data_IF_029700295520
#
_entry.id   IF_029700295520
#
_cell.length_a   1.000
_cell.length_b   1.000
_cell.length_c   1.000
_cell.angle_alpha   90.00
_cell.angle_beta   90.00
_cell.angle_gamma   90.00
#
_symmetry.space_group_name_H-M   'P 1'
#
loop_
_entity.id
_entity.type
_entity.pdbx_description
1 polymer ?
#
# COMPACT_ATOMS: atom_id res chain seq x y z
N UNK A 1 15.09 -34.30 10.82
CA UNK A 1 15.27 -32.66 9.92
C UNK A 1 15.33 -33.09 8.05
N UNK A 2 16.60 -33.56 7.97
CA UNK A 2 16.71 -34.09 6.42
C UNK A 2 15.39 -34.06 5.73
N UNK A 3 14.90 -35.40 6.31
CA UNK A 3 13.81 -36.19 5.56
C UNK A 3 12.64 -34.99 5.60
N UNK A 4 12.13 -34.50 6.88
CA UNK A 4 10.79 -33.37 6.74
C UNK A 4 11.44 -32.32 5.88
N UNK A 5 12.43 -31.69 5.39
CA UNK A 5 12.66 -31.19 4.24
C UNK A 5 12.84 -31.34 2.75
N UNK A 6 12.85 -32.82 3.02
CA UNK A 6 12.54 -33.43 1.23
C UNK A 6 10.78 -33.64 1.23
N UNK A 7 10.31 -34.02 2.76
CA UNK A 7 9.09 -33.99 2.53
C UNK A 7 7.98 -32.55 2.23
N UNK A 8 8.20 -31.71 2.74
CA UNK A 8 7.80 -30.39 2.09
C UNK A 8 8.11 -29.77 1.13
N UNK A 9 9.11 -30.34 0.16
CA UNK A 9 9.30 -30.10 -1.15
C UNK A 9 8.58 -31.09 -2.15
N UNK A 10 8.12 -32.07 -1.41
CA UNK A 10 7.47 -33.25 -2.35
C UNK A 10 5.89 -33.03 -2.02
N UNK A 11 5.53 -32.17 -1.29
CA UNK A 11 3.56 -33.00 -0.53
C UNK A 11 3.78 -30.85 -0.50
N UNK A 12 2.67 -30.75 -1.69
CA UNK A 12 2.30 -29.39 -1.97
C UNK A 12 1.15 -29.46 -0.51
N UNK A 13 1.25 -27.92 -0.10
CA UNK A 13 0.47 -27.24 1.24
C UNK A 13 1.13 -27.96 2.35
N UNK A 14 2.14 -29.07 2.78
CA UNK A 14 2.60 -29.24 3.86
C UNK A 14 3.47 -27.63 4.50
N UNK A 15 3.94 -26.91 3.31
CA UNK A 15 5.01 -25.71 3.64
C UNK A 15 3.79 -24.91 4.30
N UNK A 16 2.65 -24.83 3.85
CA UNK A 16 1.57 -24.05 4.21
C UNK A 16 1.09 -24.39 5.81
N UNK A 17 1.47 -25.69 6.27
CA UNK A 17 0.78 -26.36 7.56
C UNK A 17 1.82 -26.29 8.66
N UNK A 18 2.82 -26.06 8.47
CA UNK A 18 3.92 -26.00 8.56
C UNK A 18 4.41 -24.55 8.90
N UNK A 19 4.29 -23.72 8.60
CA UNK A 19 3.99 -22.32 8.65
C UNK A 19 2.55 -21.72 9.61
N UNK A 20 1.73 -22.35 9.25
CA UNK A 20 0.14 -21.93 10.64
C UNK A 20 1.14 -22.76 12.11
N UNK A 21 1.32 -23.40 12.17
CA UNK A 21 2.13 -24.26 13.39
C UNK A 21 3.10 -23.49 14.00
N UNK A 22 3.57 -22.70 13.22
CA UNK A 22 4.64 -21.54 14.22
C UNK A 22 3.90 -20.52 14.42
N UNK A 23 2.77 -20.32 13.73
CA UNK A 23 2.12 -18.71 14.07
C UNK A 23 1.40 -18.74 15.30
N UNK A 24 2.25 -18.26 16.61
CA UNK A 24 1.07 -18.37 17.52
C UNK A 24 0.42 -17.08 18.03
N UNK A 25 -0.49 -17.49 17.90
CA UNK A 25 -1.95 -16.54 17.75
C UNK A 25 -2.69 -16.41 19.49
N UNK A 26 -1.85 -16.55 20.41
CA UNK A 26 -2.15 -16.22 21.94
C UNK A 26 -2.53 -14.73 22.01
N UNK A 27 -3.91 -14.51 21.89
CA UNK A 27 -4.11 -13.14 22.42
C UNK A 27 -5.41 -12.86 23.45
N UNK A 28 -5.66 -11.72 24.15
CA UNK A 28 -6.52 -11.82 24.68
C UNK A 28 -7.22 -9.82 24.73
N UNK A 29 -8.51 -9.96 25.51
CA UNK A 29 -8.61 -8.30 25.25
C UNK A 29 -8.08 -7.81 26.47
N UNK A 30 -7.83 -6.43 26.10
CA UNK A 30 -6.90 -5.42 26.87
C UNK A 30 -5.78 -6.21 27.52
N UNK A 31 -4.84 -7.09 26.64
CA UNK A 31 -3.76 -7.58 27.47
C UNK A 31 -3.11 -6.78 28.02
N UNK A 32 -2.63 -7.35 29.25
CA UNK A 32 -1.92 -5.83 30.28
C UNK A 32 -2.09 -4.80 30.62
N UNK A 33 -3.60 -4.84 31.31
CA UNK A 33 -4.51 -3.73 31.38
C UNK A 33 -4.27 -2.44 32.37
N UNK A 34 -2.96 -2.27 32.54
CA UNK A 34 -2.28 -0.93 33.29
C UNK A 34 -1.60 -0.64 32.16
N UNK A 35 -1.14 -1.15 30.75
CA UNK A 35 -0.55 -0.58 30.04
C UNK A 35 -2.06 -0.15 28.78
N UNK A 36 -2.86 -1.13 28.50
CA UNK A 36 -4.27 -0.35 28.31
C UNK A 36 -4.52 0.87 28.87
N UNK A 37 -4.92 0.93 30.24
CA UNK A 37 -5.19 1.97 30.85
C UNK A 37 -4.42 3.14 30.42
N UNK A 38 -2.90 3.30 30.02
CA UNK A 38 -2.02 4.17 29.93
C UNK A 38 -2.18 4.51 28.70
N UNK A 39 -2.81 3.65 27.47
CA UNK A 39 -3.02 3.64 26.26
C UNK A 39 -4.51 4.89 26.31
N UNK A 40 -5.15 4.40 27.27
CA UNK A 40 -6.83 4.90 27.17
C UNK A 40 -6.55 6.44 28.11
N UNK A 41 -5.70 6.98 28.84
CA UNK A 41 -5.30 8.00 28.90
C UNK A 41 -4.70 8.70 28.13
N UNK A 42 -4.12 8.23 26.96
CA UNK A 42 -3.54 9.38 26.25
C UNK A 42 -4.62 9.57 24.60
N UNK A 43 -5.55 8.57 24.41
CA UNK A 43 -6.47 8.62 23.51
C UNK A 43 -7.05 9.92 23.25
N UNK A 44 -7.57 11.13 24.62
CA UNK A 44 -7.69 12.36 24.11
C UNK A 44 -6.59 12.92 22.96
N UNK A 45 -5.49 13.05 23.16
CA UNK A 45 -4.39 13.51 21.90
C UNK A 45 -4.93 13.14 21.18
N UNK A 46 -5.22 11.63 20.52
CA UNK A 46 -5.28 11.22 18.90
C UNK A 46 -6.26 11.97 18.28
N UNK A 47 -7.43 12.83 18.85
CA UNK A 47 -8.42 13.73 18.18
C UNK A 47 -8.32 14.96 18.41
N UNK A 48 -7.01 15.42 18.84
CA UNK A 48 -6.59 16.89 18.84
C UNK A 48 -6.16 17.58 17.75
N UNK A 49 -7.64 18.64 17.66
CA UNK A 49 -7.67 19.10 16.29
C UNK A 49 -8.70 18.68 15.29
N UNK A 50 -9.61 17.74 15.75
CA UNK A 50 -9.99 16.85 14.37
C UNK A 50 -11.57 16.86 14.96
N UNK A 51 -12.47 17.80 14.09
CA UNK A 51 -13.53 17.42 14.07
C UNK A 51 -14.49 16.38 13.25
N UNK A 52 -15.85 16.29 12.71
CA UNK A 52 -16.85 15.89 11.99
C UNK A 52 -16.13 14.97 10.80
N UNK A 53 -15.08 16.58 10.20
CA UNK A 53 -14.71 15.89 8.56
C UNK A 53 -12.88 15.32 8.77
N UNK A 54 -12.95 15.17 9.83
CA UNK A 54 -11.48 14.18 10.20
C UNK A 54 -11.37 12.93 10.45
N UNK A 55 -10.30 12.26 10.52
CA UNK A 55 -10.76 10.55 10.87
C UNK A 55 -9.07 10.49 11.70
N UNK A 56 -9.30 9.83 12.86
CA UNK A 56 -8.68 9.13 13.31
C UNK A 56 -7.80 7.81 12.96
N UNK A 57 -6.85 7.40 12.61
CA UNK A 57 -6.57 6.16 12.16
C UNK A 57 -5.48 5.51 12.73
N UNK A 58 -5.75 4.34 12.83
CA UNK A 58 -5.00 3.01 13.96
C UNK A 58 -4.45 2.26 12.94
N UNK A 59 -3.09 1.33 13.16
CA UNK A 59 -2.90 0.44 12.65
C UNK A 59 -2.65 -0.56 13.69
N UNK A 60 -3.31 -1.32 14.12
CA UNK A 60 -2.75 -2.60 14.67
C UNK A 60 -2.51 -4.03 14.10
N UNK A 61 -0.62 -3.92 14.18
CA UNK A 61 -0.19 -4.95 13.18
C UNK A 61 0.44 -5.94 14.08
N UNK A 62 -0.02 -7.77 13.75
CA UNK A 62 0.19 -8.73 14.07
C UNK A 62 -0.97 -8.69 14.86
N UNK A 63 -2.47 -8.63 14.73
CA UNK A 63 -3.93 -8.75 15.61
C UNK A 63 -4.47 -10.10 16.06
N UNK A 64 -3.66 -11.22 15.44
CA UNK A 64 -4.05 -12.47 15.37
C UNK A 64 -5.69 -12.34 15.56
N UNK A 65 -6.28 -13.12 16.62
CA UNK A 65 -7.89 -13.23 16.78
C UNK A 65 -8.48 -11.67 16.73
N UNK A 66 -7.96 -10.77 16.90
CA UNK A 66 -8.51 -9.74 16.76
C UNK A 66 -8.75 -8.93 18.29
N UNK A 67 -8.59 -9.45 18.97
CA UNK A 67 -9.36 -9.26 20.46
C UNK A 67 -8.17 -7.51 20.88
N UNK A 68 -6.48 -7.55 20.27
CA UNK A 68 -6.01 -6.23 20.49
C UNK A 68 -6.96 -4.87 19.89
N UNK A 69 -7.27 -5.36 18.12
CA UNK A 69 -7.89 -4.22 17.89
C UNK A 69 -9.17 -3.77 17.90
N UNK A 70 -10.29 -4.75 18.75
CA UNK A 70 -11.03 -4.30 19.06
C UNK A 70 -10.99 -3.54 20.62
N UNK A 71 -9.91 -3.91 21.71
CA UNK A 71 -9.94 -3.27 22.57
C UNK A 71 -9.53 -1.91 22.36
N UNK A 72 -8.49 -1.60 21.65
CA UNK A 72 -8.25 -0.38 20.76
C UNK A 72 -9.85 0.46 20.26
N UNK A 73 -10.31 -0.40 19.00
CA UNK A 73 -11.80 0.71 18.71
C UNK A 73 -12.69 0.71 19.83
N UNK A 74 -12.83 0.14 20.81
CA UNK A 74 -14.10 0.61 21.90
C UNK A 74 -13.00 1.52 22.54
N UNK A 75 -11.78 1.68 23.31
CA UNK A 75 -11.42 3.11 23.65
C UNK A 75 -11.59 4.51 22.79
N UNK A 76 -11.26 3.99 21.35
CA UNK A 76 -11.64 5.00 20.49
C UNK A 76 -12.77 5.71 20.50
N UNK A 77 -13.61 4.48 20.65
CA UNK A 77 -15.15 4.79 20.44
C UNK A 77 -15.91 5.21 21.76
N UNK A 78 -15.62 5.12 22.92
CA UNK A 78 -15.40 5.43 24.20
C UNK A 78 -15.19 6.87 24.32
N UNK A 79 -14.40 7.37 23.61
CA UNK A 79 -13.51 8.64 24.06
C UNK A 79 -14.77 9.25 23.09
N UNK A 80 -14.64 8.84 21.17
CA UNK A 80 -15.57 9.64 20.28
C UNK A 80 -16.89 9.97 20.95
N UNK A 81 -17.82 9.14 21.70
CA UNK A 81 -19.04 9.76 22.78
C UNK A 81 -19.08 10.59 23.07
N UNK A 82 -17.70 11.14 24.09
CA UNK A 82 -17.84 12.19 24.47
C UNK A 82 -17.84 13.43 24.49
N UNK A 83 -17.84 13.59 22.71
CA UNK A 83 -17.75 14.68 21.69
C UNK A 83 -18.99 15.20 20.95
N UNK A 84 -19.17 16.47 21.02
CA UNK A 84 -20.09 16.84 20.02
C UNK A 84 -20.51 16.00 18.62
N UNK A 85 -18.92 16.16 18.30
CA UNK A 85 -19.06 16.45 16.71
C UNK A 85 -17.65 15.46 16.26
N UNK A 86 -17.42 14.17 16.62
CA UNK A 86 -16.56 12.95 16.61
C UNK A 86 -16.24 13.40 15.47
N UNK A 87 -14.39 13.10 15.11
CA UNK A 87 -14.48 12.23 13.77
C UNK A 87 -14.40 11.02 13.50
N UNK A 88 -14.57 10.50 12.60
CA UNK A 88 -14.51 9.16 11.69
C UNK A 88 -13.47 8.30 12.50
N UNK A 89 -13.67 7.11 12.76
CA UNK A 89 -12.79 6.33 12.97
C UNK A 89 -12.36 4.80 12.41
N UNK A 90 -11.05 4.96 11.85
CA UNK A 90 -10.71 3.53 11.02
C UNK A 90 -9.61 2.85 11.64
N UNK A 91 -10.05 1.37 12.28
CA UNK A 91 -8.66 0.70 12.24
C UNK A 91 -8.25 -0.23 11.61
N UNK A 92 -7.14 0.06 11.11
CA UNK A 92 -6.93 -1.39 10.48
C UNK A 92 -5.78 -2.50 11.07
N UNK A 93 -6.04 -3.76 10.95
CA UNK A 93 -6.19 -4.73 11.70
C UNK A 93 -5.27 -5.81 10.86
N UNK A 94 -3.83 -6.49 10.72
CA UNK A 94 -3.12 -6.77 10.05
C UNK A 94 -2.33 -8.05 10.85
N UNK A 95 -2.56 -9.20 10.18
CA UNK A 95 -1.92 -10.41 10.08
C UNK A 95 -1.52 -11.34 9.14
N UNK A 96 -0.58 -11.80 9.06
CA UNK A 96 0.13 -13.35 8.38
C UNK A 96 -1.19 -14.24 8.56
N UNK A 97 -1.63 -14.55 9.23
CA UNK A 97 -2.96 -15.87 9.86
C UNK A 97 -4.08 -15.35 8.93
N UNK A 98 -4.38 -16.16 7.99
CA UNK A 98 -5.71 -15.59 7.57
C UNK A 98 -6.88 -16.55 8.46
N UNK A 99 -6.38 -17.33 8.98
CA UNK A 99 -7.57 -18.11 9.65
C UNK A 99 -7.66 -17.40 10.94
N UNK A 100 -6.69 -17.17 12.25
CA UNK A 100 -7.11 -15.70 12.82
C UNK A 100 -8.08 -14.41 12.30
N UNK A 101 -7.45 -14.06 11.36
CA UNK A 101 -7.83 -13.18 11.05
C UNK A 101 -9.51 -13.40 10.45
N UNK A 102 -10.03 -14.31 9.94
CA UNK A 102 -11.30 -14.69 9.50
C UNK A 102 -11.96 -15.32 11.24
N UNK A 103 -11.32 -15.30 11.92
CA UNK A 103 -12.67 -15.38 13.68
C UNK A 103 -12.24 -13.92 14.27
N UNK A 104 -11.34 -13.31 13.68
CA UNK A 104 -11.18 -11.88 14.08
C UNK A 104 -12.60 -10.96 13.30
N UNK A 105 -12.68 -11.02 12.35
CA UNK A 105 -13.85 -10.78 11.23
C UNK A 105 -14.92 -11.64 11.84
N UNK A 106 -15.37 -12.34 12.23
CA UNK A 106 -16.59 -13.20 12.33
C UNK A 106 -16.84 -12.67 14.11
N UNK A 107 -15.57 -12.06 14.78
CA UNK A 107 -15.85 -11.64 16.12
C UNK A 107 -16.92 -11.73 16.70
N UNK A 108 -16.83 -13.47 17.09
CA UNK A 108 -17.36 -14.10 18.01
C UNK A 108 -15.93 -15.03 19.02
N UNK A 109 -16.41 -14.70 20.24
CA UNK A 109 -15.41 -14.88 21.43
C UNK A 109 -16.38 -15.96 22.55
N UNK A 110 -15.97 -16.73 22.93
CA UNK A 110 -16.27 -17.52 24.12
C UNK A 110 -17.09 -16.53 25.70
N UNK A 111 -17.62 -16.91 26.23
CA UNK A 111 -17.67 -15.73 27.45
C UNK A 111 -16.84 -15.97 28.26
N UNK A 112 -15.53 -16.34 28.12
CA UNK A 112 -14.46 -16.34 29.42
C UNK A 112 -13.71 -14.82 29.10
N UNK A 113 -14.10 -13.93 27.83
CA UNK A 113 -13.45 -13.04 27.76
C UNK A 113 -14.32 -11.60 28.56
N UNK A 114 -14.96 -12.23 29.27
CA UNK A 114 -15.47 -11.39 30.80
C UNK A 114 -15.02 -11.49 31.77
N UNK A 115 -13.69 -12.61 31.57
CA UNK A 115 -12.93 -12.24 32.60
C UNK A 115 -11.63 -10.71 32.14
N UNK A 116 -11.77 -10.54 31.43
CA UNK A 116 -10.82 -9.26 30.65
C UNK A 116 -11.58 -8.06 30.15
N UNK A 117 -12.63 -7.99 29.84
CA UNK A 117 -13.59 -6.68 29.42
C UNK A 117 -14.99 -6.55 30.62
N UNK A 118 -14.53 -5.58 31.40
CA UNK A 118 -15.72 -4.76 32.08
C UNK A 118 -16.98 -5.16 31.48
N UNK A 119 -18.00 -5.77 32.60
CA UNK A 119 -19.29 -5.73 32.07
C UNK A 119 -19.43 -4.20 31.39
N UNK A 120 -19.48 -3.55 32.15
CA UNK A 120 -20.24 -1.90 30.92
C UNK A 120 -19.84 -2.27 29.46
N UNK A 121 -18.28 -2.20 29.18
CA UNK A 121 -17.88 -2.88 28.20
C UNK A 121 -18.60 -3.70 27.00
N UNK A 122 -19.07 -5.03 28.18
CA UNK A 122 -19.75 -6.03 27.70
C UNK A 122 -21.00 -5.92 26.72
N UNK A 123 -22.04 -4.97 27.75
CA UNK A 123 -23.35 -4.49 27.66
C UNK A 123 -23.18 -4.01 26.63
N UNK A 124 -22.05 -3.01 25.92
CA UNK A 124 -22.47 -1.79 25.07
C UNK A 124 -21.69 -2.02 23.68
N UNK A 125 -20.83 -3.01 23.78
CA UNK A 125 -19.92 -3.11 22.34
C UNK A 125 -20.49 -4.61 21.64
N UNK A 126 -20.97 -5.31 22.61
CA UNK A 126 -21.44 -7.12 22.44
C UNK A 126 -22.48 -7.26 22.31
N UNK A 127 -22.72 -8.58 21.88
CA UNK A 127 -24.43 -9.18 21.91
C UNK A 127 -24.14 -10.37 21.80
N UNK A 128 -25.21 -11.29 23.06
CA UNK A 128 -25.00 -12.16 23.59
C UNK A 128 -25.49 -13.71 22.78
N UNK A 129 -25.12 -14.37 21.86
CA UNK A 129 -25.80 -15.42 21.46
C UNK A 129 -25.51 -16.90 21.47
N UNK A 130 -26.20 -17.58 21.41
CA UNK A 130 -25.91 -19.25 21.67
C UNK A 130 -24.79 -19.18 22.47
N UNK A 131 -24.86 -18.59 23.70
CA UNK A 131 -23.41 -19.00 24.80
C UNK A 131 -22.24 -18.31 24.33
N UNK A 132 -22.17 -17.37 23.34
CA UNK A 132 -21.26 -16.81 23.26
C UNK A 132 -21.17 -15.14 22.82
N UNK A 133 -20.18 -14.00 23.03
CA UNK A 133 -20.54 -13.13 22.71
C UNK A 133 -19.68 -12.46 21.47
N UNK A 134 -20.80 -12.11 20.77
CA UNK A 134 -20.21 -11.26 19.29
C UNK A 134 -20.60 -9.71 19.30
N UNK A 135 -19.02 -9.30 18.71
CA UNK A 135 -18.84 -7.88 18.82
C UNK A 135 -19.72 -7.35 17.98
N UNK A 136 -20.59 -6.39 18.16
CA UNK A 136 -21.45 -5.72 17.87
C UNK A 136 -20.95 -4.72 15.85
N UNK A 137 -22.32 -5.20 15.19
CA UNK A 137 -21.34 -4.41 14.16
C UNK A 137 -21.23 -2.92 13.70
N UNK A 138 -21.84 -2.10 14.55
CA UNK A 138 -21.42 -0.84 15.08
C UNK A 138 -19.53 -0.35 15.44
N UNK A 139 -18.87 -1.03 16.26
CA UNK A 139 -17.77 -1.69 16.41
C UNK A 139 -16.89 -2.12 15.08
N UNK A 140 -17.74 -3.73 14.65
CA UNK A 140 -16.80 -4.19 13.69
C UNK A 140 -16.74 -3.42 12.12
N UNK A 141 -17.67 -2.42 11.88
CA UNK A 141 -17.22 -1.82 10.86
C UNK A 141 -16.28 -0.55 10.85
N UNK A 142 -15.88 -0.05 12.14
CA UNK A 142 -14.79 0.60 12.84
C UNK A 142 -13.64 -0.11 12.24
N UNK A 143 -13.00 -1.22 12.08
CA UNK A 143 -12.08 -2.07 11.98
C UNK A 143 -12.16 -3.12 10.71
N UNK A 144 -10.88 -2.82 9.80
CA UNK A 144 -10.56 -3.38 8.94
C UNK A 144 -9.49 -4.27 8.86
N UNK A 145 -10.13 -5.57 8.51
CA UNK A 145 -9.04 -7.11 8.77
C UNK A 145 -8.45 -7.47 7.64
N UNK A 146 -7.44 -6.94 7.33
CA UNK A 146 -6.68 -7.86 5.91
C UNK A 146 -5.22 -8.76 6.32
N UNK A 147 -5.11 -9.76 5.25
CA UNK A 147 -3.63 -10.53 5.35
C UNK A 147 -2.40 -9.47 4.99
N UNK A 148 -1.47 -9.06 5.57
CA UNK A 148 -0.26 -7.98 5.73
C UNK A 148 0.70 -8.58 6.56
N UNK A 149 1.93 -8.57 5.40
CA UNK A 149 3.18 -9.14 5.81
C UNK A 149 3.87 -7.41 5.72
N UNK A 150 4.05 -7.17 7.30
CA UNK A 150 4.79 -5.91 7.81
C UNK A 150 6.12 -5.81 6.79
N UNK A 151 7.04 -7.04 6.48
CA UNK A 151 8.02 -6.93 5.67
C UNK A 151 8.13 -6.82 4.52
N UNK A 152 7.30 -6.41 3.66
CA UNK A 152 7.25 -7.14 1.94
C UNK A 152 5.23 -6.08 1.34
N UNK A 153 5.05 -5.83 2.48
CA UNK A 153 3.42 -5.32 1.81
C UNK A 153 3.65 -3.68 2.07
N UNK A 154 3.32 -2.86 1.00
CA UNK A 154 2.68 -1.16 1.15
C UNK A 154 2.65 -0.61 2.49
N UNK A 155 3.37 -0.28 3.70
CA UNK A 155 2.97 -0.18 5.09
C UNK A 155 1.36 1.29 4.76
N UNK A 156 0.51 1.64 5.59
CA UNK A 156 -0.36 2.15 5.58
C UNK A 156 0.63 3.93 6.79
N UNK A 157 0.11 5.14 5.49
CA UNK A 157 0.42 6.28 6.25
C UNK A 157 -0.47 6.89 6.47
N UNK A 158 -0.23 7.81 7.15
CA UNK A 158 -0.59 8.82 8.25
C UNK A 158 -1.39 8.54 9.30
N UNK A 159 -1.13 7.82 9.94
CA UNK A 159 -2.03 7.11 11.30
C UNK A 159 -1.42 8.04 12.41
N UNK A 160 -2.37 7.65 13.05
CA UNK A 160 -2.29 8.46 14.64
C UNK A 160 -1.75 7.63 15.74
N UNK A 161 -1.73 6.53 15.51
CA UNK A 161 -1.19 5.05 16.63
C UNK A 161 -0.79 3.99 16.07
N UNK A 162 -0.34 3.82 16.20
CA UNK A 162 0.15 2.14 15.67
C UNK A 162 1.20 1.44 16.97
N UNK A 163 -0.32 -0.32 16.60
CA UNK A 163 0.22 -0.81 18.40
C UNK A 163 0.55 -2.08 17.18
N UNK A 164 1.67 -2.71 17.87
CA UNK A 164 2.63 -4.03 17.51
C UNK A 164 2.90 -4.57 18.72
N UNK A 165 2.43 -5.44 19.21
CA UNK A 165 2.65 -6.09 20.67
C UNK A 165 2.55 -7.59 20.46
N UNK A 166 3.72 -7.77 21.66
CA UNK A 166 3.99 -9.11 21.02
C UNK A 166 4.68 -10.00 19.95
N UNK A 167 5.11 -9.07 19.19
CA UNK A 167 5.28 -9.67 17.51
C UNK A 167 7.12 -9.75 17.41
N UNK A 168 7.66 -8.57 18.29
CA UNK A 168 9.03 -8.70 18.44
C UNK A 168 9.74 -9.78 18.75
N UNK A 169 9.78 -10.18 19.85
CA UNK A 169 10.01 -10.93 20.59
C UNK A 169 10.22 -12.42 19.65
N UNK A 170 9.88 -12.79 18.53
CA UNK A 170 9.65 -13.81 16.84
C UNK A 170 10.61 -13.13 16.06
N UNK A 171 11.12 -12.18 16.04
CA UNK A 171 12.09 -11.68 15.22
C UNK A 171 13.70 -10.94 15.49
N UNK A 172 14.32 -10.90 14.54
CA UNK A 172 15.91 -10.60 15.05
C UNK A 172 16.20 -9.25 15.34
N UNK A 173 16.86 -8.51 15.58
CA UNK A 173 16.96 -7.20 15.60
C UNK A 173 16.97 -6.39 14.39
N UNK A 174 17.56 -7.33 13.42
CA UNK A 174 17.40 -6.36 11.95
C UNK A 174 16.23 -5.77 11.80
N UNK A 175 14.93 -7.11 11.80
CA UNK A 175 13.91 -6.79 11.31
C UNK A 175 12.83 -5.69 12.32
N UNK A 176 13.36 -6.07 13.76
CA UNK A 176 12.70 -4.75 14.79
C UNK A 176 13.35 -3.74 14.04
N UNK A 177 14.30 -3.66 13.72
CA UNK A 177 14.82 -2.05 12.88
C UNK A 177 13.80 -1.61 11.90
N UNK A 178 13.56 -2.38 10.79
CA UNK A 178 12.75 -2.58 9.65
C UNK A 178 11.52 -2.28 10.09
N UNK A 179 10.63 -2.81 10.76
CA UNK A 179 9.67 -2.40 11.50
C UNK A 179 9.28 -1.25 11.97
N UNK A 180 10.33 -0.60 13.17
CA UNK A 180 10.39 0.75 13.48
C UNK A 180 10.55 1.44 12.48
N UNK A 181 11.09 1.73 11.59
CA UNK A 181 11.62 2.32 10.57
C UNK A 181 9.98 2.51 9.68
N UNK A 182 9.35 1.49 9.37
CA UNK A 182 7.89 1.67 8.67
C UNK A 182 6.72 2.42 9.65
N UNK A 183 6.73 1.74 10.64
CA UNK A 183 5.95 2.60 11.75
C UNK A 183 6.27 3.81 11.75
N UNK A 184 7.52 4.37 11.90
CA UNK A 184 7.79 5.77 11.71
C UNK A 184 7.45 6.53 10.29
N UNK A 185 7.47 6.05 9.72
CA UNK A 185 6.95 6.39 8.16
C UNK A 185 5.57 6.86 8.31
N UNK A 186 4.64 5.30 8.73
CA UNK A 186 3.59 5.60 9.21
C UNK A 186 2.76 6.07 9.29
N UNK A 187 3.31 6.81 10.91
CA UNK A 187 2.69 7.85 12.11
C UNK A 187 2.66 9.28 11.26
N UNK A 188 1.74 10.05 11.52
CA UNK A 188 1.66 11.54 11.56
C UNK A 188 2.72 11.87 12.70
N UNK A 189 2.89 13.49 12.79
CA UNK A 189 3.88 13.84 13.03
C UNK A 189 3.68 13.55 14.78
N UNK A 190 2.35 13.55 15.35
CA UNK A 190 2.05 13.68 16.70
C UNK A 190 1.38 12.43 17.15
N UNK A 191 1.76 11.30 16.00
CA UNK A 191 1.27 9.78 15.87
C UNK A 191 2.55 9.38 17.23
N UNK A 192 1.48 8.16 17.42
CA UNK A 192 2.05 7.01 19.08
C UNK A 192 2.37 5.63 18.45
N UNK A 193 3.33 5.05 18.58
CA UNK A 193 3.60 4.11 18.66
C UNK A 193 3.56 3.15 20.19
N UNK A 194 2.60 1.71 20.28
CA UNK A 194 2.44 1.12 21.14
C UNK A 194 2.80 -0.35 21.02
N UNK A 195 3.91 -0.52 22.00
CA UNK A 195 4.81 -1.92 21.98
C UNK A 195 4.21 -3.01 23.07
N UNK A 196 4.89 -4.20 23.28
CA UNK A 196 4.45 -5.48 24.40
C UNK A 196 5.60 -5.10 25.54
N UNK A 197 4.85 -5.34 26.29
CA UNK A 197 6.09 -5.38 27.69
C UNK A 197 7.47 -5.96 27.36
N UNK A 198 7.91 -6.78 26.84
CA UNK A 198 9.15 -7.21 26.12
C UNK A 198 9.68 -6.50 25.07
N UNK A 199 9.15 -5.41 24.60
CA UNK A 199 9.72 -5.08 23.41
C UNK A 199 10.39 -3.39 23.51
N UNK A 200 10.84 -3.22 22.96
CA UNK A 200 11.51 -1.84 22.71
C UNK A 200 11.80 -0.96 21.83
N UNK A 201 11.57 0.28 21.58
CA UNK A 201 12.21 0.89 19.88
C UNK A 201 13.63 1.07 20.20
N UNK A 202 14.23 0.57 21.19
CA UNK A 202 15.62 0.84 21.48
C UNK A 202 16.20 0.27 19.86
N UNK A 203 15.88 -0.29 19.26
CA UNK A 203 16.53 -1.21 17.83
C UNK A 203 16.34 0.03 16.78
N UNK A 204 16.06 0.95 17.04
CA UNK A 204 16.08 2.37 16.22
C UNK A 204 16.33 3.78 16.52
N UNK A 205 17.20 3.85 17.09
CA UNK A 205 17.39 5.05 18.20
C UNK A 205 17.32 6.45 17.39
N UNK A 206 16.79 7.36 18.23
CA UNK A 206 16.07 8.91 17.45
C UNK A 206 14.83 8.90 16.65
N UNK A 207 14.33 7.55 16.01
CA UNK A 207 12.91 7.41 15.93
C UNK A 207 11.65 7.82 16.65
N UNK A 208 12.23 6.75 17.80
CA UNK A 208 11.15 7.18 18.98
C UNK A 208 11.61 7.67 20.03
N UNK A 209 10.67 8.44 20.95
CA UNK A 209 10.89 8.93 21.94
C UNK A 209 10.04 8.34 23.30
N UNK A 210 10.35 8.15 24.18
CA UNK A 210 9.74 7.25 25.34
C UNK A 210 8.20 8.37 25.64
N UNK A 211 7.17 8.18 25.42
CA UNK A 211 6.00 9.38 25.61
C UNK A 211 5.84 8.62 27.36
N UNK A 212 5.31 7.19 27.52
CA UNK A 212 4.87 6.33 28.74
C UNK A 212 5.77 5.22 28.70
N UNK A 213 7.26 5.35 29.10
CA UNK A 213 8.44 4.46 29.26
C UNK A 213 8.17 3.07 30.08
N UNK A 214 6.99 2.94 31.02
CA UNK A 214 6.90 1.93 32.00
C UNK A 214 5.90 1.10 30.97
N UNK A 215 5.17 1.36 30.27
CA UNK A 215 3.76 0.68 29.35
C UNK A 215 4.31 0.82 27.84
N UNK A 216 5.62 1.33 27.46
CA UNK A 216 5.89 1.10 26.28
C UNK A 216 5.32 1.62 25.05
N UNK A 217 4.72 2.50 25.31
CA UNK A 217 4.14 3.99 24.77
C UNK A 217 5.23 5.57 24.57
N UNK A 218 5.41 5.19 23.10
CA UNK A 218 6.29 6.72 22.37
C UNK A 218 5.78 7.22 22.19
N UNK A 219 6.49 8.52 21.55
CA UNK A 219 5.93 9.18 20.29
C UNK A 219 6.93 9.43 19.14
N UNK A 220 6.22 9.76 18.00
CA UNK A 220 7.13 9.51 16.60
C UNK A 220 8.39 10.99 16.90
N UNK A 221 9.30 10.44 16.69
CA UNK A 221 10.17 11.41 16.94
C UNK A 221 10.09 12.83 15.27
N UNK A 222 10.35 14.18 15.82
CA UNK A 222 10.19 15.16 15.04
C UNK A 222 12.09 15.36 14.30
N UNK A 223 12.86 14.32 15.05
CA UNK A 223 14.19 15.02 14.14
C UNK A 223 14.34 14.50 12.79
N UNK A 224 14.44 15.31 11.92
CA UNK A 224 14.90 15.40 10.41
C UNK A 224 15.97 13.73 10.49
N UNK A 225 15.61 12.63 10.38
CA UNK A 225 15.92 11.79 10.08
C UNK A 225 15.63 11.19 8.83
N UNK A 226 16.52 11.66 7.52
CA UNK A 226 16.36 11.09 6.33
C UNK A 226 15.61 9.74 6.21
N UNK A 227 14.56 9.48 6.68
CA UNK A 227 14.17 7.81 6.28
C UNK A 227 13.68 7.50 5.12
N UNK A 228 14.25 7.11 4.02
CA UNK A 228 14.67 6.82 3.06
C UNK A 228 13.44 5.69 3.07
N UNK A 229 12.08 5.71 2.14
CA UNK A 229 11.23 4.63 2.01
C UNK A 229 11.84 3.51 2.27
N UNK A 230 11.53 2.61 3.51
CA UNK A 230 11.96 1.25 3.43
C UNK A 230 12.19 0.58 2.01
N UNK A 231 12.97 0.27 1.01
CA UNK A 231 12.61 -0.16 0.09
C UNK A 231 12.63 -1.84 0.81
N UNK A 232 12.14 -2.96 -0.23
CA UNK A 232 12.07 -4.16 -0.17
C UNK A 232 13.56 -4.83 -0.49
N UNK A 233 13.67 -5.86 0.61
CA UNK A 233 15.28 -5.96 0.33
C UNK A 233 15.56 -6.88 -1.10
N UNK A 234 16.17 -6.80 -1.91
CA UNK A 234 16.63 -7.12 -2.96
C UNK A 234 16.95 -6.01 -4.04
N UNK A 235 16.70 -4.76 -3.88
CA UNK A 235 16.50 -3.82 -5.18
C UNK A 235 18.19 -3.15 -4.97
N UNK A 236 18.95 -3.47 -5.97
CA UNK A 236 19.92 -2.83 -6.02
C UNK A 236 19.74 -1.22 -6.46
N UNK A 237 20.31 0.35 -5.73
CA UNK A 237 19.91 1.25 -6.15
C UNK A 237 20.95 1.17 -7.54
N UNK A 238 20.78 1.48 -9.21
CA UNK A 238 21.36 2.20 -9.87
C UNK A 238 22.66 3.43 -9.27
N UNK A 239 23.89 3.32 -9.40
CA UNK A 239 24.91 4.19 -8.59
C UNK A 239 24.22 5.61 -9.12
N UNK A 240 24.44 6.83 -8.24
CA UNK A 240 23.98 7.85 -8.78
C UNK A 240 24.79 8.47 -9.77
N UNK A 241 24.23 8.74 -10.94
CA UNK A 241 24.29 9.77 -12.04
C UNK A 241 25.08 10.73 -11.39
N UNK A 242 26.68 10.85 -11.60
CA UNK A 242 27.34 11.67 -11.11
C UNK A 242 27.14 13.06 -12.35
N UNK A 243 26.51 14.08 -11.58
CA UNK A 243 26.39 15.48 -12.44
C UNK A 243 27.53 16.71 -12.07
N UNK A 244 28.36 15.98 -13.18
CA UNK A 244 29.94 17.22 -13.64
C UNK A 244 29.99 18.63 -12.58
N UNK A 245 30.31 19.06 -11.77
CA UNK A 245 30.00 20.12 -11.38
C UNK A 245 30.88 21.00 -11.72
N UNK A 246 30.21 21.25 -13.00
CA UNK A 246 31.04 22.90 -13.94
C UNK A 246 29.84 23.45 -14.56
N UNK A 247 28.85 24.20 -13.95
CA UNK A 247 28.48 25.83 -14.64
C UNK A 247 28.30 26.77 -13.84
N UNK A 248 29.43 27.94 -14.02
CA UNK A 248 29.59 29.03 -13.10
C UNK A 248 28.02 30.03 -12.52
N UNK A 249 27.77 30.34 -11.69
CA UNK A 249 27.19 31.82 -11.39
C UNK A 249 25.86 32.09 -12.06
N UNK A 250 24.85 32.47 -10.76
CA UNK A 250 24.01 33.26 -10.62
C UNK A 250 24.40 34.12 -8.74
N UNK A 251 25.31 34.66 -9.02
CA UNK A 251 25.51 35.29 -7.05
C UNK A 251 24.48 36.51 -7.49
N UNK A 252 23.03 35.97 -6.60
CA UNK A 252 22.05 37.06 -6.37
C UNK A 252 22.30 37.76 -4.70
N UNK A 253 23.87 39.00 -5.25
CA UNK A 253 23.99 39.84 -4.44
C UNK A 253 22.85 39.90 -3.21
N UNK A 254 23.13 40.06 -1.72
CA UNK A 254 22.41 40.69 -0.66
C UNK A 254 23.46 41.75 -0.28
N UNK A 255 22.93 43.42 -0.49
CA UNK A 255 23.26 44.13 0.96
C UNK A 255 23.37 44.14 1.70
N UNK A 256 24.65 44.68 2.00
CA UNK A 256 24.66 44.37 3.18
C UNK A 256 24.30 45.53 4.22
N UNK A 257 23.52 45.85 5.54
CA UNK A 257 22.91 46.64 6.42
C UNK A 257 24.20 46.71 7.70
N UNK A 258 24.70 47.81 7.90
CA UNK A 258 25.51 48.15 9.09
C UNK A 258 25.06 47.76 10.29
N UNK A 259 25.14 47.36 11.19
CA UNK A 259 25.42 47.77 12.85
C UNK A 259 24.21 47.96 13.64
N UNK A 260 24.05 47.12 14.42
CA UNK A 260 23.73 47.64 15.98
C UNK A 260 23.55 46.55 16.86
N UNK A 261 23.93 46.34 18.11
CA UNK A 261 23.72 45.54 18.84
C UNK A 261 22.63 45.94 19.84
N UNK A 262 21.68 44.85 20.12
CA UNK A 262 20.96 45.11 21.51
C UNK A 262 20.03 43.62 21.53
N UNK A 263 19.86 42.99 22.93
CA UNK A 263 19.26 41.73 23.03
C UNK A 263 17.88 41.59 22.64
N UNK A 264 17.14 40.33 22.24
CA UNK A 264 15.82 40.61 22.56
C UNK A 264 15.17 39.21 21.88
N UNK A 265 15.32 38.04 21.77
CA UNK A 265 14.91 36.65 21.14
C UNK A 265 13.20 37.04 21.52
N UNK A 266 13.38 37.12 20.12
CA UNK A 266 11.81 37.35 19.26
C UNK A 266 11.43 36.07 18.17
N UNK A 267 10.16 35.55 18.56
CA UNK A 267 9.95 34.34 17.38
C UNK A 267 9.95 34.90 16.25
N UNK A 268 10.61 34.14 15.20
CA UNK A 268 10.28 34.01 13.88
C UNK A 268 9.45 32.64 13.73
N UNK A 269 8.42 32.49 13.44
CA UNK A 269 7.70 30.99 13.15
C UNK A 269 7.47 30.99 11.37
N UNK A 270 7.91 29.73 11.44
CA UNK A 270 7.74 29.44 9.83
C UNK A 270 6.62 29.06 9.45
N UNK A 271 5.81 30.02 8.58
CA UNK A 271 4.55 30.17 8.27
C UNK A 271 4.33 28.60 7.53
N UNK A 272 2.80 28.34 7.76
CA UNK A 272 2.38 27.08 7.13
C UNK A 272 2.57 27.37 5.69
N UNK A 273 2.51 26.36 4.61
CA UNK A 273 3.07 25.68 3.63
C UNK A 273 1.97 26.91 2.71
N UNK A 274 2.42 27.77 2.00
CA UNK A 274 1.84 28.65 0.87
C UNK A 274 1.76 27.84 -0.32
N UNK A 275 1.12 27.99 -1.07
CA UNK A 275 1.18 27.64 -2.60
C UNK A 275 2.11 27.67 -3.23
N UNK A 276 3.22 27.24 -4.11
CA UNK A 276 4.35 27.23 -4.74
C UNK A 276 4.28 29.33 -5.39
N UNK A 277 4.83 29.95 -5.63
CA UNK A 277 4.27 31.35 -6.43
C UNK A 277 4.79 31.19 -7.48
N UNK A 278 3.66 31.53 -7.99
CA UNK A 278 2.95 31.12 -9.36
C UNK A 278 2.61 30.12 -10.43
N UNK A 279 2.54 29.20 -9.57
CA UNK A 279 1.76 27.91 -10.16
C UNK A 279 0.49 27.27 -9.74
N UNK A 280 -0.39 27.68 -8.36
CA UNK A 280 -1.52 27.24 -7.88
C UNK A 280 -1.69 26.05 -7.34
N UNK A 281 -0.80 25.34 -7.54
CA UNK A 281 -0.66 24.15 -6.91
C UNK A 281 0.12 23.64 -5.44
N UNK A 282 -0.34 23.06 -4.92
CA UNK A 282 0.42 22.90 -3.56
C UNK A 282 1.53 21.46 -4.07
N UNK A 283 2.65 21.73 -3.30
CA UNK A 283 3.90 20.29 -3.74
C UNK A 283 3.45 19.42 -3.93
N UNK A 284 2.56 18.37 -2.89
CA UNK A 284 1.83 17.16 -3.50
C UNK A 284 1.65 17.06 -4.58
N UNK A 285 0.25 17.97 -4.82
CA UNK A 285 -0.33 18.50 -6.48
C UNK A 285 0.31 18.09 -7.35
N UNK A 286 1.09 18.75 -7.60
CA UNK A 286 2.42 19.18 -8.24
C UNK A 286 3.38 17.79 -8.75
N UNK A 287 3.66 17.35 -7.45
CA UNK A 287 4.47 15.88 -7.53
C UNK A 287 3.57 14.90 -8.42
N UNK A 288 2.17 14.73 -8.09
CA UNK A 288 1.27 13.75 -8.76
C UNK A 288 1.13 14.19 -10.32
N UNK A 289 0.72 15.37 -10.63
CA UNK A 289 0.64 16.13 -12.01
C UNK A 289 1.81 15.73 -13.01
N UNK A 290 2.88 15.74 -12.19
CA UNK A 290 4.35 15.29 -12.90
C UNK A 290 4.31 14.06 -12.98
N UNK A 291 3.82 13.18 -12.24
CA UNK A 291 4.33 11.35 -12.17
C UNK A 291 3.34 11.09 -13.20
N UNK A 292 2.02 11.46 -13.46
CA UNK A 292 1.29 11.05 -14.61
C UNK A 292 1.79 11.75 -15.68
N UNK A 293 2.72 13.06 -15.68
CA UNK A 293 3.43 12.85 -17.42
C UNK A 293 4.13 12.12 -17.02
N UNK A 294 5.20 11.05 -16.24
CA UNK A 294 6.27 10.43 -16.59
C UNK A 294 5.82 8.72 -16.83
N UNK A 295 4.95 8.84 -15.88
CA UNK A 295 4.28 6.94 -15.65
C UNK A 295 2.82 7.08 -16.60
N UNK A 296 3.04 5.96 -17.15
CA UNK A 296 1.40 5.73 -18.30
C UNK A 296 0.35 4.81 -17.26
N UNK A 297 -0.78 5.31 -17.32
CA UNK A 297 -1.49 4.16 -16.86
C UNK A 297 -1.30 2.91 -16.98
N UNK A 298 -0.69 1.76 -16.23
CA UNK A 298 -0.76 0.17 -16.42
C UNK A 298 -1.28 -0.95 -15.24
N UNK A 299 -1.28 -1.83 -15.51
CA UNK A 299 -2.11 -3.02 -14.85
C UNK A 299 -0.87 -4.23 -15.25
N UNK A 300 -0.24 -4.61 -14.19
CA UNK A 300 0.10 -6.02 -14.25
C UNK A 300 -0.93 -7.37 -14.11
N UNK A 301 -0.81 -7.74 -14.79
CA UNK A 301 -1.64 -9.40 -14.74
C UNK A 301 -0.78 -10.44 -14.84
N UNK A 302 -1.35 -11.77 -14.08
CA UNK A 302 -0.87 -13.40 -14.59
C UNK A 302 -1.33 -13.42 -15.47
N UNK A 303 -1.38 -14.94 -15.85
CA UNK A 303 -1.59 -15.69 -17.26
C UNK A 303 -3.06 -16.15 -17.22
N UNK A 304 -3.76 -16.24 -15.90
CA UNK A 304 -5.18 -16.02 -16.09
C UNK A 304 -6.08 -14.99 -15.96
N UNK A 305 -5.00 -13.96 -15.77
CA UNK A 305 -5.57 -12.55 -16.23
C UNK A 305 -5.95 -11.91 -14.91
N UNK A 306 -5.78 -12.92 -13.44
CA UNK A 306 -5.64 -11.85 -12.46
C UNK A 306 -4.89 -10.76 -12.07
N UNK A 307 -5.52 -9.58 -11.84
CA UNK A 307 -4.84 -8.14 -11.66
C UNK A 307 -3.76 -8.70 -10.43
N UNK A 308 -2.35 -8.34 -10.52
CA UNK A 308 -1.57 -8.29 -9.57
C UNK A 308 -1.20 -7.14 -8.95
N UNK A 309 -1.11 -6.01 -10.03
CA UNK A 309 -1.40 -5.09 -9.63
C UNK A 309 -1.85 -3.42 -10.39
N UNK A 310 -2.27 -2.55 -10.02
CA UNK A 310 -2.40 -1.50 -10.71
C UNK A 310 -1.64 -0.44 -10.30
N UNK A 311 -1.76 0.74 -11.24
CA UNK A 311 -1.03 2.02 -11.01
C UNK A 311 -2.77 2.74 -10.97
N UNK A 312 -2.24 3.75 -9.84
CA UNK A 312 -3.36 4.88 -9.51
C UNK A 312 -4.18 4.82 -10.18
N UNK A 313 -3.74 5.73 -11.69
CA UNK A 313 -4.40 6.50 -12.84
C UNK A 313 -5.26 5.16 -13.77
N UNK A 314 -4.62 3.91 -13.43
CA UNK A 314 -4.92 2.60 -14.74
C UNK A 314 -6.48 2.42 -13.79
N UNK A 315 -6.54 2.92 -12.71
CA UNK A 315 -8.36 2.67 -12.25
C UNK A 315 -9.50 3.40 -13.37
N UNK A 316 -9.48 4.51 -14.09
CA UNK A 316 -10.25 4.59 -15.18
C UNK A 316 -10.38 3.97 -16.34
N UNK A 317 -9.94 3.37 -16.28
CA UNK A 317 -9.86 2.22 -17.78
C UNK A 317 -10.65 0.73 -17.02
N UNK A 318 -10.77 0.72 -15.71
CA UNK A 318 -12.49 -0.48 -15.32
C UNK A 318 -13.37 0.00 -15.24
N UNK A 319 -14.17 -0.90 -15.29
CA UNK A 319 -15.67 -0.80 -15.32
C UNK A 319 -16.21 -1.80 -14.22
N UNK A 320 -16.48 -1.44 -12.96
CA UNK A 320 -17.01 -2.76 -12.16
C UNK A 320 -18.50 -2.86 -12.53
N UNK A 321 -18.80 -3.84 -13.04
CA UNK A 321 -20.78 -4.33 -13.44
C UNK A 321 -20.92 -5.36 -12.27
N UNK A 322 -22.09 -5.28 -12.35
CA UNK A 322 -23.27 -5.49 -11.18
C UNK A 322 -23.09 -7.16 -11.41
N UNK A 323 -22.21 -7.83 -10.43
CA UNK A 323 -22.52 -9.23 -10.02
C UNK A 323 -21.76 -9.18 -8.81
N UNK A 324 -21.05 -11.02 -9.04
CA UNK A 324 -19.80 -11.30 -8.62
C UNK A 324 -18.83 -10.38 -8.32
N UNK A 325 -17.84 -10.07 -7.46
CA UNK A 325 -17.01 -9.40 -7.61
C UNK A 325 -15.37 -10.01 -7.92
N UNK A 326 -14.52 -9.97 -8.78
CA UNK A 326 -13.81 -10.27 -9.25
C UNK A 326 -12.36 -9.28 -9.28
N UNK A 327 -11.33 -10.07 -9.24
CA UNK A 327 -9.71 -9.28 -9.15
C UNK A 327 -9.32 -10.06 -11.25
N UNK A 328 -10.36 -9.83 -11.99
CA UNK A 328 -9.54 -10.34 -13.46
C UNK A 328 -9.46 -9.27 -14.43
N UNK A 329 -8.83 -8.53 -14.55
CA UNK A 329 -8.72 -7.51 -16.00
C UNK A 329 -9.77 -7.78 -16.98
N UNK A 330 -9.88 -8.79 -17.38
CA UNK A 330 -10.78 -9.03 -19.02
C UNK A 330 -12.41 -8.89 -18.37
N UNK A 331 -13.14 -8.83 -17.13
CA UNK A 331 -14.15 -8.53 -16.72
C UNK A 331 -14.13 -7.13 -16.15
N UNK A 332 -13.17 -6.66 -15.74
CA UNK A 332 -12.84 -5.06 -15.25
C UNK A 332 -12.33 -4.34 -16.23
N UNK A 333 -11.84 -4.59 -17.18
CA UNK A 333 -11.85 -3.63 -18.02
C UNK A 333 -12.83 -2.98 -18.94
N UNK A 334 -12.76 -1.85 -19.34
CA UNK A 334 -14.17 -1.71 -20.07
C UNK A 334 -14.42 -2.23 -21.25
N UNK A 335 -15.71 -2.52 -20.95
CA UNK A 335 -16.33 -3.38 -22.22
C UNK A 335 -15.61 -3.55 -23.75
N UNK A 336 -15.48 -2.07 -24.16
CA UNK A 336 -15.02 -1.99 -25.31
C UNK A 336 -13.63 -2.28 -25.81
N UNK A 337 -12.66 -2.78 -24.30
CA UNK A 337 -11.41 -2.97 -24.89
C UNK A 337 -11.28 -4.47 -24.30
N UNK A 338 -12.43 -5.13 -24.13
CA UNK A 338 -12.38 -6.48 -23.53
C UNK A 338 -11.43 -7.26 -24.73
N UNK A 339 -11.78 -7.47 -26.16
CA UNK A 339 -11.79 -8.16 -27.32
C UNK A 339 -10.17 -7.85 -27.59
N UNK A 340 -10.15 -6.79 -27.97
CA UNK A 340 -8.35 -6.28 -28.07
C UNK A 340 -7.67 -6.91 -26.97
N UNK A 341 -8.02 -6.47 -25.78
CA UNK A 341 -6.92 -7.08 -24.54
C UNK A 341 -6.93 -8.09 -24.52
N UNK A 342 -8.03 -9.23 -24.97
CA UNK A 342 -7.54 -10.84 -25.19
C UNK A 342 -6.99 -11.05 -25.73
N UNK A 343 -7.14 -10.49 -27.57
CA UNK A 343 -6.57 -10.97 -28.41
C UNK A 343 -4.64 -10.90 -28.41
N UNK A 344 -4.74 -9.38 -27.90
CA UNK A 344 -3.45 -8.61 -27.57
C UNK A 344 -2.71 -9.97 -26.11
N UNK A 345 -3.41 -10.09 -25.47
CA UNK A 345 -2.44 -11.40 -24.60
C UNK A 345 -2.13 -12.92 -25.09
N UNK A 346 -3.24 -12.81 -26.23
CA UNK A 346 -3.06 -14.30 -26.73
C UNK A 346 -1.85 -14.35 -27.69
N UNK A 347 -1.56 -13.13 -28.08
CA UNK A 347 -0.24 -12.94 -29.38
C UNK A 347 0.64 -12.44 -28.19
N UNK A 348 0.58 -11.88 -27.10
CA UNK A 348 1.74 -11.48 -26.39
C UNK A 348 2.23 -13.24 -25.68
N UNK A 349 1.01 -13.71 -25.19
CA UNK A 349 1.83 -14.92 -24.94
C UNK A 349 2.30 -16.14 -26.04
N UNK A 350 2.38 -16.28 -27.13
CA UNK A 350 2.62 -16.67 -28.68
C UNK A 350 3.92 -16.41 -29.07
N UNK A 351 4.08 -14.83 -28.40
CA UNK A 351 5.59 -14.57 -28.91
C UNK A 351 5.60 -13.35 -28.29
N UNK A 352 6.46 -13.77 -26.42
CA UNK A 352 6.82 -12.89 -26.16
C UNK A 352 7.63 -11.32 -26.22
N UNK A 353 8.48 -11.90 -27.12
CA UNK A 353 9.51 -10.69 -27.65
C UNK A 353 8.85 -9.72 -28.22
N UNK A 354 7.20 -9.75 -28.35
CA UNK A 354 6.28 -8.45 -29.31
C UNK A 354 5.59 -7.61 -27.97
N UNK A 355 5.59 -6.16 -27.77
CA UNK A 355 4.65 -5.91 -27.93
C UNK A 355 3.44 -5.44 -29.06
N UNK A 356 2.32 -5.94 -28.10
CA UNK A 356 1.26 -5.92 -29.37
C UNK A 356 0.44 -4.28 -28.89
N UNK A 357 0.22 -4.07 -29.67
CA UNK A 357 -0.26 -2.03 -29.53
C UNK A 357 -1.71 -2.35 -30.41
N UNK A 358 -2.62 -2.20 -29.65
CA UNK A 358 -4.37 -1.79 -30.28
C UNK A 358 -4.00 -0.14 -30.14
N UNK A 359 -4.78 0.55 -30.93
CA UNK A 359 -4.73 1.68 -30.91
C UNK A 359 -5.85 2.40 -32.17
N UNK A 360 -6.81 3.70 -30.95
CA UNK A 360 -7.78 4.11 -31.02
C UNK A 360 -8.91 3.71 -31.15
N UNK A 361 -9.26 2.76 -29.89
CA UNK A 361 -10.15 1.89 -29.43
C UNK A 361 -11.60 3.08 -28.83
N UNK A 362 -12.65 3.08 -29.50
CA UNK A 362 -13.87 3.65 -28.51
C UNK A 362 -13.91 3.25 -27.32
N UNK A 363 -13.73 4.24 -26.25
CA UNK A 363 -14.40 4.14 -25.28
C UNK A 363 -15.23 5.12 -24.56
N UNK A 364 -16.50 4.83 -23.90
CA UNK A 364 -17.54 5.33 -23.04
C UNK A 364 -17.11 5.39 -21.68
N UNK A 365 -16.47 6.45 -21.28
CA UNK A 365 -16.49 6.30 -19.58
C UNK A 365 -17.89 6.60 -18.60
N UNK A 366 -17.81 6.25 -17.30
CA UNK A 366 -18.41 6.55 -16.31
C UNK A 366 -18.97 7.58 -16.30
N UNK A 367 -17.54 8.36 -16.44
CA UNK A 367 -18.17 10.22 -16.62
C UNK A 367 -18.89 10.69 -17.77
N UNK A 368 -19.51 10.39 -18.68
CA UNK A 368 -20.07 10.25 -20.15
C UNK A 368 -19.17 10.91 -21.17
N UNK A 369 -17.72 10.40 -20.76
CA UNK A 369 -16.91 11.07 -21.85
C UNK A 369 -16.78 10.06 -23.04
N UNK A 370 -16.75 10.89 -23.78
CA UNK A 370 -16.21 9.55 -25.57
C UNK A 370 -14.82 10.33 -25.73
N UNK A 371 -14.18 8.87 -25.15
CA UNK A 371 -12.74 8.61 -25.41
C UNK A 371 -11.67 7.70 -26.91
N UNK A 372 -10.67 8.16 -27.01
CA UNK A 372 -10.34 6.85 -27.68
C UNK A 372 -8.79 6.02 -26.98
N UNK A 373 -9.39 5.18 -26.75
CA UNK A 373 -7.86 4.30 -26.01
C UNK A 373 -6.94 3.75 -26.97
N UNK A 374 -5.79 3.48 -26.22
CA UNK A 374 -4.72 2.92 -26.94
C UNK A 374 -4.22 1.75 -25.78
N UNK A 375 -4.28 0.87 -26.22
CA UNK A 375 -3.47 -0.26 -25.03
C UNK A 375 -2.43 -0.76 -25.92
N UNK A 376 -1.13 -1.35 -24.82
CA UNK A 376 -0.13 -2.06 -25.26
C UNK A 376 -0.01 -3.43 -24.16
N UNK A 377 0.33 -4.02 -24.87
CA UNK A 377 0.54 -5.30 -23.70
C UNK A 377 2.03 -5.95 -24.07
N UNK A 378 2.78 -6.34 -23.18
CA UNK A 378 3.83 -6.55 -23.05
C UNK A 378 4.47 -7.60 -22.04
N UNK A 379 4.61 -8.85 -22.79
CA UNK A 379 4.60 -10.25 -21.52
C UNK A 379 6.15 -9.63 -20.68
N UNK A 380 5.97 -9.89 -19.61
CA UNK A 380 7.27 -9.87 -18.77
C UNK A 380 8.55 -10.23 -18.97
N UNK A 381 8.74 -11.25 -20.29
CA UNK A 381 10.14 -11.99 -20.64
C UNK A 381 10.05 -13.35 -19.46
N UNK A 382 11.89 -13.21 -19.42
CA UNK A 382 12.33 -14.35 -18.97
C UNK A 382 12.57 -14.00 -17.71
N UNK A 383 12.18 -13.03 -17.29
CA UNK A 383 12.19 -12.12 -15.98
C UNK A 383 11.26 -12.87 -14.90
N UNK A 384 9.81 -12.94 -15.61
CA UNK A 384 8.64 -13.08 -15.14
C UNK A 384 7.62 -14.30 -15.88
N UNK A 385 7.82 -14.92 -15.95
CA UNK A 385 6.93 -15.66 -17.19
C UNK A 385 5.83 -16.42 -17.16
N UNK A 386 4.78 -15.91 -17.62
CA UNK A 386 3.42 -15.84 -17.72
C UNK A 386 2.91 -14.55 -17.18
N UNK A 387 3.37 -13.51 -17.10
CA UNK A 387 3.05 -12.13 -16.66
C UNK A 387 3.09 -11.34 -17.66
N UNK A 388 1.87 -10.71 -17.95
CA UNK A 388 1.95 -9.42 -19.14
C UNK A 388 1.65 -8.06 -18.20
N UNK A 389 2.14 -7.17 -18.66
CA UNK A 389 2.30 -5.27 -18.57
C UNK A 389 1.04 -5.16 -19.59
N UNK A 390 -0.40 -4.20 -19.08
CA UNK A 390 -1.18 -3.92 -19.70
C UNK A 390 -1.17 -2.20 -19.48
N UNK A 391 -0.29 -1.33 -20.31
CA UNK A 391 -0.25 -0.17 -20.51
C UNK A 391 -1.61 0.60 -21.57
N UNK A 392 -2.27 1.44 -20.84
CA UNK A 392 -3.31 2.06 -21.43
C UNK A 392 -3.25 3.66 -21.07
N UNK A 393 -3.27 4.42 -22.68
CA UNK A 393 -3.25 5.44 -23.17
C UNK A 393 -4.44 6.26 -24.27
N UNK A 394 -4.47 7.94 -23.84
CA UNK A 394 -5.57 8.46 -24.84
C UNK A 394 -5.01 9.03 -25.75
N UNK A 395 -5.36 9.36 -26.83
CA UNK A 395 -4.95 10.11 -28.20
C UNK A 395 -4.81 11.78 -27.26
N UNK A 396 -3.52 11.93 -27.22
CA UNK A 396 -2.70 13.36 -26.61
C UNK A 396 -1.82 12.90 -25.91
N UNK A 397 -1.80 11.65 -25.04
CA UNK A 397 -0.38 11.46 -24.16
C UNK A 397 0.15 10.99 -24.49
N UNK A 398 1.21 11.33 -25.77
CA UNK A 398 2.71 10.25 -26.25
C UNK A 398 3.28 10.57 -24.90
N UNK A 399 3.75 9.77 -23.69
CA UNK A 399 4.78 9.00 -23.18
C UNK A 399 5.58 7.75 -24.39
N UNK A 400 6.53 8.56 -25.22
CA UNK A 400 7.40 7.51 -25.40
C UNK A 400 8.18 6.62 -24.60
N UNK A 401 7.54 5.47 -24.02
CA UNK A 401 8.00 4.56 -22.93
C UNK A 401 9.62 4.69 -23.19
N UNK A 402 10.62 5.15 -22.48
CA UNK A 402 12.15 4.84 -22.47
C UNK A 402 12.07 2.90 -23.28
N UNK A 403 13.24 2.63 -23.88
CA UNK A 403 13.18 0.99 -23.92
C UNK A 403 13.83 0.76 -22.63
N UNK A 404 13.54 -0.32 -22.10
CA UNK A 404 14.02 -0.87 -20.50
C UNK A 404 14.83 -1.92 -21.10
N UNK A 405 16.22 -1.47 -20.83
CA UNK A 405 16.85 -2.00 -20.99
C UNK A 405 17.35 -2.70 -19.36
N UNK A 406 17.24 -4.31 -19.16
CA UNK A 406 17.58 -4.35 -18.76
C UNK A 406 18.80 -4.65 -18.06
N UNK A 407 20.15 -4.44 -17.50
CA UNK A 407 21.32 -4.50 -17.02
C UNK A 407 21.42 -6.01 -16.72
N UNK A 408 22.17 -6.86 -17.28
CA UNK A 408 22.85 -7.78 -16.34
C UNK A 408 23.09 -8.81 -17.93
N UNK A 409 22.07 -8.94 -18.55
CA UNK A 409 23.00 -10.00 -19.93
C UNK A 409 24.33 -9.78 -21.14
N UNK A 410 25.20 -10.11 -20.79
CA UNK A 410 26.17 -9.66 -22.13
C UNK A 410 25.90 -11.06 -23.05
N UNK A 411 25.35 -11.01 -24.02
CA UNK A 411 25.31 -12.23 -24.58
C UNK A 411 26.06 -11.51 -26.14
N UNK A 412 27.55 -11.50 -26.37
CA UNK A 412 28.49 -10.74 -27.52
C UNK A 412 27.73 -11.43 -28.86
N UNK A 413 28.24 -10.61 -29.84
CA UNK A 413 27.95 -10.45 -31.24
C UNK A 413 27.15 -10.76 -31.73
N UNK A 414 26.43 -10.20 -33.10
CA UNK A 414 27.13 -9.50 -33.97
C UNK A 414 26.09 -8.80 -34.96
N UNK A 415 26.93 -7.25 -35.57
CA UNK A 415 26.07 -6.46 -36.07
C UNK A 415 25.32 -6.92 -37.53
N UNK A 416 24.18 -6.27 -37.60
CA UNK A 416 23.64 -6.19 -38.93
C UNK A 416 22.60 -4.84 -39.46
N UNK A 417 22.81 -3.62 -40.22
CA UNK A 417 22.17 -2.69 -40.43
C UNK A 417 21.08 -2.65 -40.89
N UNK A 418 20.54 -1.36 -40.49
CA UNK A 418 18.88 -1.00 -40.81
C UNK A 418 17.94 -0.74 -42.40
N UNK A 419 17.49 -1.88 -42.82
CA UNK A 419 17.06 -1.51 -44.02
C UNK A 419 15.44 -1.75 -44.10
N UNK A 420 15.04 -1.13 -44.66
CA UNK A 420 13.27 -0.95 -45.74
C UNK A 420 11.73 -1.69 -44.46
N UNK A 421 11.37 -0.84 -43.90
CA UNK A 421 9.77 -1.00 -43.66
C UNK A 421 9.31 0.00 -44.32
N UNK A 422 9.32 0.05 -45.91
CA UNK A 422 7.40 0.61 -46.41
C UNK A 422 6.71 -0.05 -47.33
N UNK A 423 5.49 -0.70 -47.50
CA UNK A 423 4.81 -0.91 -48.67
C UNK A 423 4.49 -2.45 -48.52
N UNK A 424 3.51 -3.03 -47.94
CA UNK A 424 2.86 -3.95 -48.97
C UNK A 424 1.60 -4.51 -47.97
N UNK A 425 0.48 -3.58 -47.20
CA UNK A 425 -0.93 -3.95 -47.22
C UNK A 425 -1.52 -3.05 -47.72
N UNK A 426 -1.69 -3.26 -49.24
CA UNK A 426 -3.35 -3.02 -49.90
C UNK A 426 -3.21 -3.84 -51.14
N UNK A 427 -3.97 -5.07 -50.80
CA UNK A 427 -4.84 -6.23 -51.67
C UNK A 427 -4.92 -7.49 -51.04
N UNK A 428 -5.80 -7.72 -50.43
CA UNK A 428 -6.80 -8.94 -50.96
C UNK A 428 -7.58 -9.18 -49.91
N UNK A 429 -8.69 -8.15 -50.00
CA UNK A 429 -10.17 -8.16 -50.05
C UNK A 429 -10.88 -8.27 -50.85
N UNK A 430 -11.72 -9.49 -51.43
CA UNK A 430 -12.42 -10.02 -52.32
C UNK A 430 -12.31 -11.03 -52.95
N UNK A 431 -13.28 -11.78 -53.09
CA UNK A 431 -12.88 -13.23 -53.68
C UNK A 431 -14.37 -14.22 -53.30
N UNK A 432 -15.38 -14.16 -52.80
CA UNK A 432 -16.08 -14.87 -52.63
C UNK A 432 -16.65 -15.98 -54.23
N UNK A 433 -16.35 -17.31 -54.31
CA UNK A 433 -17.30 -18.36 -55.66
C UNK A 433 -16.97 -19.69 -54.86
N UNK A 434 -18.36 -19.97 -55.82
CA UNK A 434 -18.91 -21.01 -54.68
C UNK A 434 -19.01 -22.60 -55.80
N UNK A 435 -18.89 -23.78 -55.54
CA UNK A 435 -18.50 -24.59 -55.88
C UNK A 435 -19.95 -25.01 -57.30
N UNK A 436 -19.05 -25.82 -58.50
CA UNK A 436 -20.17 -26.61 -59.16
C UNK A 436 -19.22 -28.10 -59.16
N UNK A 437 -19.92 -29.06 -59.23
CA UNK A 437 -19.93 -30.18 -59.60
C UNK A 437 -19.16 -29.96 -61.19
N UNK A 438 -18.02 -31.62 -61.10
CA UNK A 438 -17.82 -32.36 -62.17
C UNK A 438 -17.75 -34.01 -61.27
#
# INVERSE_FOLDING_TARGET
>A
MPEYLAFLRTHPGEAGALLQDLLISVTNFFRDREAFAALEAGIPALFAGKRAAGQVRVWTAGCATGEEAYSVAMLLTEYANTMDSPPSIQVFATDLDENALNQARAGVYTEAIAADVSEERLKRFFTRENGRLRVRTELRERVLFAVHDLFRDTPFSRLDLVTCRNLFIYVNRKMQQSALEVFHFSLHAEGRLFLGSAESADAAPGLFIPFNKKHRIYARSRAPHRVSPPMPEGFKPYAPLQIPSSSPLLSVHNPREDGISGGGEKETGFTRSSPLPGTGFSGPELHLRLLRKVFSPSVVIDADGGIVHLSGPAGRWLAFSDGEPTHNLLRLVHPGLRGDLRTSLLHAAEDPSIAVEVRNVPVEFESGENGRAHLRVCAAGSHAPGYFLVVFSEDGEQGEAPPVEIPGIHAGGTTGSPGTWRRSWRRRAGGCATPRSS
#
